data_IF_074601822502
#
_entry.id   IF_074601822502
#
_cell.length_a   1.000
_cell.length_b   1.000
_cell.length_c   1.000
_cell.angle_alpha   90.00
_cell.angle_beta   90.00
_cell.angle_gamma   90.00
#
_symmetry.space_group_name_H-M   'P 1'
#
loop_
_entity.id
_entity.type
_entity.pdbx_description
1 polymer ?
#
# COMPACT_ATOMS: atom_id res chain seq x y z
N UNK A 1 8.46 20.24 -7.95
CA UNK A 1 9.63 20.12 -6.83
C UNK A 1 9.08 19.29 -5.94
N UNK A 2 9.99 18.46 -4.91
CA UNK A 2 9.50 17.00 -4.03
C UNK A 2 9.38 17.61 -2.80
N UNK A 3 8.53 17.94 -2.50
CA UNK A 3 8.53 17.89 -0.45
C UNK A 3 9.22 17.12 -0.25
N UNK A 4 10.20 16.91 0.28
CA UNK A 4 11.01 16.05 1.13
C UNK A 4 10.28 15.82 2.46
N UNK A 5 10.01 16.57 3.07
CA UNK A 5 9.67 16.47 4.42
C UNK A 5 8.66 16.28 4.47
N UNK A 6 7.47 16.08 3.62
CA UNK A 6 6.07 15.34 3.48
C UNK A 6 6.09 13.95 2.79
N UNK A 7 7.69 13.51 2.57
CA UNK A 7 7.85 12.00 1.71
C UNK A 7 8.66 11.50 2.86
N UNK A 8 9.01 11.93 3.48
CA UNK A 8 9.94 11.48 4.95
C UNK A 8 8.60 11.33 6.01
N UNK A 9 7.99 12.42 6.19
CA UNK A 9 6.95 12.00 7.20
C UNK A 9 6.17 10.60 6.88
N UNK A 10 5.48 10.88 6.04
CA UNK A 10 4.61 9.67 5.26
C UNK A 10 5.72 8.04 4.99
N UNK A 11 6.92 8.03 4.73
CA UNK A 11 7.40 6.95 4.88
C UNK A 11 7.83 6.48 6.72
N UNK A 12 7.74 7.36 7.50
CA UNK A 12 7.73 6.91 8.57
C UNK A 12 6.60 6.54 9.30
N UNK A 13 5.28 7.13 8.57
CA UNK A 13 4.01 6.45 8.99
C UNK A 13 4.34 4.99 8.74
N UNK A 14 4.42 4.52 7.24
CA UNK A 14 3.76 4.00 6.81
C UNK A 14 5.43 2.69 7.10
N UNK A 15 6.70 2.89 7.46
CA UNK A 15 7.46 2.55 8.72
C UNK A 15 7.20 1.58 9.77
N UNK A 16 6.03 2.59 11.06
CA UNK A 16 5.69 2.36 12.21
C UNK A 16 4.22 1.34 11.95
N UNK A 17 3.77 1.78 10.73
CA UNK A 17 2.81 0.25 10.52
C UNK A 17 2.84 -0.86 10.10
N UNK A 18 3.87 -0.41 9.62
CA UNK A 18 4.69 -2.52 9.01
C UNK A 18 5.18 -2.97 10.25
N UNK A 19 5.53 -1.99 10.84
CA UNK A 19 6.39 -2.54 12.09
C UNK A 19 5.40 -3.49 13.25
N UNK A 20 4.31 -2.37 13.04
CA UNK A 20 2.93 -3.12 14.05
C UNK A 20 1.98 -4.50 13.37
N UNK A 21 2.14 -4.05 12.09
CA UNK A 21 1.90 -5.11 11.32
C UNK A 21 2.29 -6.66 11.33
N UNK A 22 3.76 -6.36 11.51
CA UNK A 22 4.65 -7.87 11.60
C UNK A 22 4.65 -8.33 12.97
N UNK A 23 4.55 -7.55 14.30
CA UNK A 23 4.54 -7.52 15.21
C UNK A 23 2.87 -8.38 15.44
N UNK A 24 1.75 -8.16 14.87
CA UNK A 24 0.53 -8.98 14.78
C UNK A 24 0.46 -10.52 14.08
N UNK A 25 1.75 -10.44 13.08
CA UNK A 25 1.74 -11.98 11.89
C UNK A 25 1.81 -12.71 12.80
N UNK A 26 2.34 -13.18 14.10
CA UNK A 26 2.19 -14.36 15.21
C UNK A 26 1.12 -13.97 15.91
N UNK A 27 0.22 -13.60 15.74
CA UNK A 27 -1.08 -13.67 16.66
C UNK A 27 -1.79 -14.39 16.17
N UNK A 28 -1.86 -15.77 16.60
CA UNK A 28 -3.13 -16.84 16.30
C UNK A 28 -4.53 -16.88 16.30
N UNK A 29 -4.68 -15.35 17.28
CA UNK A 29 -6.18 -15.58 17.45
C UNK A 29 -6.93 -14.16 16.64
N UNK A 30 -6.38 -13.32 15.71
CA UNK A 30 -6.91 -11.83 15.65
C UNK A 30 -8.15 -12.46 14.54
N UNK A 31 -8.68 -13.42 14.43
CA UNK A 31 -9.84 -13.30 13.83
C UNK A 31 -10.73 -13.56 14.65
N UNK A 32 -10.30 -13.85 15.60
CA UNK A 32 -11.64 -14.04 17.02
C UNK A 32 -11.47 -12.73 17.74
N UNK A 33 -10.68 -11.86 17.19
CA UNK A 33 -10.23 -10.58 17.82
C UNK A 33 -11.18 -9.08 17.04
N UNK A 34 -12.60 -9.07 16.98
CA UNK A 34 -13.01 -8.26 15.99
C UNK A 34 -12.37 -6.80 16.01
N UNK A 35 -12.39 -6.11 17.22
CA UNK A 35 -11.67 -5.05 16.99
C UNK A 35 -9.50 -4.81 17.11
N UNK A 36 -9.43 -5.83 17.36
CA UNK A 36 -8.22 -5.58 17.05
C UNK A 36 -7.77 -5.61 15.49
N UNK A 37 -8.47 -7.17 14.74
CA UNK A 37 -8.42 -7.38 13.28
C UNK A 37 -9.15 -6.12 12.45
N UNK A 38 -9.93 -5.30 12.70
CA UNK A 38 -10.63 -4.35 12.43
C UNK A 38 -9.22 -2.90 12.73
N UNK A 39 -8.50 -2.69 13.81
CA UNK A 39 -7.56 -2.11 14.03
C UNK A 39 -6.50 -2.57 12.71
N UNK A 40 -6.06 -3.76 12.65
CA UNK A 40 -5.04 -4.08 11.72
C UNK A 40 -5.70 -3.76 9.85
N UNK A 41 -6.90 -3.84 9.35
CA UNK A 41 -7.30 -3.85 8.45
C UNK A 41 -7.03 -2.21 8.08
N UNK A 42 -7.43 -1.60 9.42
CA UNK A 42 -7.41 0.13 8.82
C UNK A 42 -5.49 0.65 8.90
N UNK A 43 -4.70 -0.29 9.53
CA UNK A 43 -3.26 0.14 9.50
C UNK A 43 -3.09 -0.63 7.73
N UNK A 44 -3.48 -1.79 7.40
CA UNK A 44 -3.16 -2.41 5.97
C UNK A 44 -3.88 -0.93 4.79
N UNK A 45 -4.62 0.26 5.20
CA UNK A 45 -5.24 0.58 4.22
C UNK A 45 -4.18 1.93 4.79
N UNK A 46 -3.67 2.55 5.51
CA UNK A 46 -3.09 3.95 5.48
C UNK A 46 -2.02 3.66 5.21
N UNK A 47 -1.63 2.40 5.86
CA UNK A 47 0.32 2.37 4.90
C UNK A 47 0.13 2.17 3.11
N UNK A 48 -0.95 1.49 2.77
CA UNK A 48 -1.48 1.58 1.22
C UNK A 48 -1.77 3.35 0.48
N UNK A 49 -2.35 3.89 1.39
CA UNK A 49 -2.46 5.07 1.23
C UNK A 49 -1.62 6.14 1.08
N UNK A 50 -0.49 5.66 2.15
CA UNK A 50 0.89 6.36 2.36
C UNK A 50 1.47 6.20 0.87
N UNK A 51 1.72 5.01 0.58
CA UNK A 51 2.95 4.36 -0.38
C UNK A 51 2.02 5.09 -1.45
N UNK A 52 1.00 5.30 -1.86
CA UNK A 52 0.34 5.79 -2.99
C UNK A 52 0.45 7.26 -3.05
N UNK A 53 0.12 8.08 -1.86
CA UNK A 53 0.56 9.57 -1.49
C UNK A 53 1.79 9.92 -1.99
N UNK A 54 2.63 9.06 -1.49
CA UNK A 54 4.33 9.30 -2.28
C UNK A 54 4.27 9.40 -3.48
N UNK A 55 4.19 8.70 -4.25
CA UNK A 55 4.05 7.58 -5.29
C UNK A 55 3.54 9.20 -6.53
N UNK A 56 2.39 9.34 -6.42
CA UNK A 56 1.40 10.60 -6.82
C UNK A 56 1.69 12.05 -6.49
N UNK A 57 2.65 12.08 -5.15
CA UNK A 57 3.39 13.54 -5.54
C UNK A 57 4.92 13.51 -5.79
N UNK A 58 5.73 12.60 -5.83
CA UNK A 58 7.00 12.25 -7.16
C UNK A 58 6.38 12.48 -8.49
N UNK A 59 5.44 11.93 -8.88
CA UNK A 59 5.32 11.96 -10.26
C UNK A 59 4.99 13.12 -10.47
N UNK A 60 4.05 13.94 -9.52
CA UNK A 60 3.35 15.21 -9.94
C UNK A 60 4.81 16.64 -10.12
N UNK A 61 5.34 15.97 -8.72
CA UNK A 61 6.76 17.14 -8.56
C UNK A 61 7.80 17.07 -9.64
N UNK A 62 7.68 16.23 -10.19
CA UNK A 62 8.66 15.53 -11.06
C UNK A 62 8.17 15.97 -12.92
N UNK A 63 7.08 16.33 -13.04
CA UNK A 63 6.43 16.68 -13.61
C UNK A 63 5.77 14.91 -14.83
N UNK A 64 6.42 13.83 -14.60
CA UNK A 64 6.12 12.54 -14.75
C UNK A 64 4.51 12.15 -15.39
N UNK A 65 4.42 11.28 -16.00
CA UNK A 65 2.99 10.95 -16.68
C UNK A 65 2.15 11.00 -15.68
N UNK A 66 0.94 11.35 -15.53
CA UNK A 66 -0.07 11.44 -14.27
C UNK A 66 -0.97 10.19 -14.20
N UNK A 67 -0.37 9.35 -13.27
CA UNK A 67 -1.05 8.09 -13.11
C UNK A 67 -2.76 7.96 -13.21
N UNK A 68 -3.42 7.12 -14.01
CA UNK A 68 -4.84 6.69 -13.74
C UNK A 68 -5.59 5.77 -12.63
N UNK A 69 -4.66 5.28 -12.35
CA UNK A 69 -4.83 4.37 -11.31
C UNK A 69 -3.54 3.83 -9.84
N UNK A 70 -3.56 4.07 -8.47
CA UNK A 70 -2.22 4.27 -7.79
C UNK A 70 -1.40 2.85 -8.15
N UNK A 71 -1.88 1.90 -8.73
CA UNK A 71 -0.93 0.91 -9.40
C UNK A 71 -0.08 1.59 -10.49
N UNK A 72 -0.68 2.29 -11.31
CA UNK A 72 0.28 3.56 -12.79
C UNK A 72 0.90 3.97 -11.81
N UNK A 73 0.62 4.18 -10.43
CA UNK A 73 1.21 5.42 -9.72
C UNK A 73 2.72 4.60 -9.63
N UNK A 74 2.61 3.48 -9.01
CA UNK A 74 3.88 2.64 -8.39
C UNK A 74 4.49 2.26 -10.06
N UNK A 75 3.80 1.81 -10.67
CA UNK A 75 4.89 1.76 -12.23
C UNK A 75 5.61 2.81 -12.43
N UNK A 76 4.91 3.73 -12.43
CA UNK A 76 5.56 5.23 -12.45
C UNK A 76 6.78 5.05 -12.04
N UNK A 77 6.70 5.26 -10.37
CA UNK A 77 8.11 4.93 -9.80
C UNK A 77 9.39 4.56 -10.14
N UNK A 78 8.64 2.89 -10.59
CA UNK A 78 9.84 2.02 -10.94
C UNK A 78 10.20 2.37 -12.54
N UNK A 79 9.49 2.78 -13.52
CA UNK A 79 10.05 3.22 -14.68
C UNK A 79 11.16 3.98 -14.64
N UNK A 80 10.80 5.14 -13.30
CA UNK A 80 11.96 6.02 -12.94
C UNK A 80 13.07 5.40 -12.12
N UNK A 81 13.05 4.57 -12.04
CA UNK A 81 14.32 3.73 -10.90
C UNK A 81 14.13 4.54 -9.63
N UNK A 82 13.17 4.86 -9.30
CA UNK A 82 12.74 5.47 -7.97
C UNK A 82 12.75 4.50 -6.68
N UNK A 83 11.94 3.45 -6.94
CA UNK A 83 11.50 1.83 -6.75
C UNK A 83 12.09 0.91 -7.83
N UNK A 84 12.04 -0.44 -6.93
CA UNK A 84 13.31 -1.63 -8.09
C UNK A 84 11.50 -2.05 -8.70
N UNK A 85 11.63 -2.83 -9.41
CA UNK A 85 10.63 -2.88 -10.77
C UNK A 85 9.69 -3.89 -9.87
N UNK A 86 10.49 -4.98 -9.51
CA UNK A 86 9.46 -5.73 -8.25
C UNK A 86 8.55 -5.53 -7.54
N UNK A 87 9.03 -4.26 -6.69
CA UNK A 87 7.63 -3.48 -6.28
C UNK A 87 6.84 -2.90 -6.81
N UNK A 88 7.48 -2.29 -8.03
CA UNK A 88 5.95 -1.46 -8.71
C UNK A 88 5.45 -2.21 -9.50
N UNK A 89 5.68 -3.48 -10.21
CA UNK A 89 4.54 -4.40 -10.81
C UNK A 89 4.22 -5.63 -9.73
N UNK A 90 4.19 -5.57 -8.54
CA UNK A 90 3.72 -6.24 -7.52
C UNK A 90 3.88 -7.42 -7.80
N UNK A 91 4.89 -8.09 -7.63
CA UNK A 91 5.30 -9.97 -7.82
C UNK A 91 5.68 -10.47 -7.00
N UNK A 92 4.49 -10.75 -5.56
CA UNK A 92 4.97 -11.10 -4.81
C UNK A 92 3.83 -12.47 -4.85
N UNK A 93 4.31 -14.02 -4.42
CA UNK A 93 3.59 -14.95 -4.17
C UNK A 93 2.38 -14.79 -3.36
N UNK A 94 1.14 -13.98 -3.66
CA UNK A 94 0.07 -13.81 -3.36
C UNK A 94 -0.76 -14.79 -4.79
N UNK A 95 -1.12 -15.82 -4.13
CA UNK A 95 -2.55 -16.24 -4.55
C UNK A 95 -3.59 -15.43 -5.12
N UNK A 96 -4.08 -15.23 -5.81
CA UNK A 96 -5.33 -14.07 -6.35
C UNK A 96 -6.41 -14.60 -5.55
N UNK A 97 -6.58 -14.32 -4.19
CA UNK A 97 -7.82 -15.08 -3.78
C UNK A 97 -9.42 -15.11 -4.40
N UNK A 98 -9.48 -15.99 -4.92
CA UNK A 98 -11.07 -15.79 -5.67
C UNK A 98 -11.99 -14.91 -4.90
N UNK A 99 -12.70 -13.85 -5.77
CA UNK A 99 -13.83 -13.19 -5.35
C UNK A 99 -15.20 -13.95 -4.86
N UNK A 100 -15.65 -13.87 -3.83
CA UNK A 100 -16.80 -14.75 -3.31
C UNK A 100 -18.18 -14.71 -4.09
N UNK A 101 -18.81 -15.56 -4.60
CA UNK A 101 -19.76 -15.30 -5.93
C UNK A 101 -20.91 -14.33 -4.85
N UNK A 102 -21.13 -13.43 -5.93
CA UNK A 102 -22.39 -12.48 -5.65
C UNK A 102 -23.24 -13.77 -5.09
N UNK A 103 -24.43 -13.85 -4.45
CA UNK A 103 -25.43 -14.56 -3.89
C UNK A 103 -26.62 -14.60 -5.32
N UNK A 104 -26.94 -15.29 -5.85
CA UNK A 104 -28.33 -14.73 -7.13
C UNK A 104 -29.59 -14.75 -6.07
N UNK A 105 -29.71 -13.63 -5.86
CA UNK A 105 -31.17 -13.11 -5.09
C UNK A 105 -32.14 -13.92 -6.13
N UNK A 106 -32.98 -14.82 -5.82
CA UNK A 106 -34.38 -15.23 -6.84
C UNK A 106 -35.02 -14.05 -6.25
#
# INVERSE_FOLDING_TARGET
MVDEERVIRLAGEITRDVARLRGLSHAGELTQLPDQLDAVKYRFITAIEGCTSIAHHILASEGWAAPETNAAAMRGLAEHAVISNELGVGHGEGRRIPKPARPSIR
#
